data_IF_283926142949
#
_entry.id   IF_283926142949
#
_cell.length_a   1.000
_cell.length_b   1.000
_cell.length_c   1.000
_cell.angle_alpha   90.00
_cell.angle_beta   90.00
_cell.angle_gamma   90.00
#
_symmetry.space_group_name_H-M   'P 1'
#
loop_
_entity.id
_entity.type
_entity.pdbx_description
1 polymer ?
#
# COMPACT_ATOMS: atom_id res chain seq x y z
N UNK A 1 -37.99 -53.60 -32.61
CA UNK A 1 -36.56 -54.31 -32.49
C UNK A 1 -36.07 -52.93 -33.49
N UNK A 2 -34.99 -52.74 -32.91
CA UNK A 2 -33.93 -52.05 -33.26
C UNK A 2 -32.99 -51.55 -32.17
N UNK A 3 -31.89 -52.17 -31.52
CA UNK A 3 -30.44 -51.31 -30.84
C UNK A 3 -29.82 -50.65 -31.47
N UNK A 4 -29.54 -49.53 -31.53
CA UNK A 4 -28.40 -49.03 -31.96
C UNK A 4 -27.45 -48.39 -30.91
N UNK A 5 -26.18 -48.74 -30.82
CA UNK A 5 -25.15 -49.10 -30.07
C UNK A 5 -24.42 -47.73 -29.27
N UNK A 6 -24.39 -48.10 -28.30
CA UNK A 6 -23.44 -47.00 -27.65
C UNK A 6 -22.07 -47.06 -27.84
N UNK A 7 -21.71 -45.33 -27.80
CA UNK A 7 -20.42 -45.22 -28.37
C UNK A 7 -20.23 -44.53 -27.06
N UNK A 8 -19.57 -44.88 -26.25
CA UNK A 8 -18.05 -44.27 -25.14
C UNK A 8 -17.25 -43.35 -25.69
N UNK A 9 -17.41 -42.29 -24.96
CA UNK A 9 -16.08 -41.85 -24.24
C UNK A 9 -14.84 -40.85 -25.68
N UNK A 10 -15.16 -39.36 -25.48
CA UNK A 10 -13.83 -38.64 -25.45
C UNK A 10 -14.04 -37.50 -25.37
N UNK A 11 -14.39 -36.59 -24.04
CA UNK A 11 -13.81 -35.48 -23.76
C UNK A 11 -13.68 -35.33 -22.45
N UNK A 12 -11.83 -35.96 -23.03
CA UNK A 12 -10.75 -35.77 -21.69
C UNK A 12 -10.96 -34.21 -21.92
N UNK A 13 -11.19 -33.61 -20.81
CA UNK A 13 -10.35 -33.02 -19.68
C UNK A 13 -9.18 -31.93 -20.22
N UNK A 14 -9.34 -31.14 -20.80
CA UNK A 14 -8.69 -29.77 -21.15
C UNK A 14 -8.06 -29.15 -19.87
N UNK A 15 -7.55 -30.02 -18.77
CA UNK A 15 -6.78 -29.49 -17.95
C UNK A 15 -5.72 -27.89 -18.27
N UNK A 16 -6.75 -26.77 -18.00
CA UNK A 16 -5.66 -25.52 -18.25
C UNK A 16 -4.48 -26.34 -17.01
N UNK A 17 -3.32 -25.82 -17.60
CA UNK A 17 -2.09 -25.60 -17.46
C UNK A 17 -2.15 -24.18 -16.59
N UNK A 18 -1.69 -24.55 -15.15
CA UNK A 18 -1.33 -23.02 -14.44
C UNK A 18 -0.30 -22.63 -15.44
N UNK A 19 -0.56 -21.46 -15.99
CA UNK A 19 0.32 -20.65 -16.59
C UNK A 19 1.44 -19.70 -15.31
N UNK A 20 2.55 -20.59 -14.86
CA UNK A 20 3.21 -20.18 -13.67
C UNK A 20 3.93 -18.77 -14.37
N UNK A 21 2.82 -17.77 -14.21
CA UNK A 21 3.67 -16.80 -14.50
C UNK A 21 4.42 -16.46 -13.38
N UNK A 22 5.38 -16.13 -13.57
CA UNK A 22 6.49 -15.58 -12.99
C UNK A 22 6.50 -14.56 -12.62
N UNK A 23 5.90 -14.02 -11.30
CA UNK A 23 5.77 -12.85 -10.97
C UNK A 23 7.03 -12.57 -10.25
N UNK A 24 7.99 -11.85 -10.62
CA UNK A 24 8.93 -10.65 -10.00
C UNK A 24 8.61 -10.92 -8.86
N UNK A 25 9.63 -11.44 -8.00
CA UNK A 25 9.64 -11.18 -6.52
C UNK A 25 8.95 -9.91 -5.98
N UNK A 26 7.66 -9.33 -5.64
CA UNK A 26 7.60 -8.64 -5.21
C UNK A 26 8.16 -7.75 -4.09
N UNK A 27 8.49 -6.48 -4.53
CA UNK A 27 9.28 -5.93 -3.22
C UNK A 27 8.59 -4.74 -2.65
N UNK A 28 9.17 -4.36 -1.38
CA UNK A 28 8.59 -3.38 -0.54
C UNK A 28 7.73 -1.96 -1.31
N UNK A 29 7.18 -0.77 -0.86
CA UNK A 29 6.94 -0.15 -1.61
C UNK A 29 8.07 0.66 -1.74
N UNK A 30 8.30 1.73 -2.76
CA UNK A 30 9.24 2.64 -2.07
C UNK A 30 9.19 4.29 -1.48
N UNK A 31 10.04 4.78 -0.93
CA UNK A 31 9.64 5.86 0.09
C UNK A 31 8.92 6.79 -0.96
N UNK A 32 9.07 6.68 -2.36
CA UNK A 32 8.95 7.76 -3.75
C UNK A 32 7.49 7.27 -4.12
N UNK A 33 6.80 6.36 -3.85
CA UNK A 33 5.79 5.34 -4.28
C UNK A 33 4.40 6.01 -2.90
N UNK A 34 5.20 5.92 -1.91
CA UNK A 34 4.36 6.31 -0.39
C UNK A 34 4.44 7.89 -0.79
N UNK A 35 5.49 8.69 -1.09
CA UNK A 35 5.56 10.02 -0.57
C UNK A 35 4.71 10.72 -2.21
N UNK A 36 3.84 10.17 -2.83
CA UNK A 36 3.63 10.02 -4.18
C UNK A 36 2.35 9.95 -3.69
N UNK A 37 1.84 9.08 -2.56
CA UNK A 37 0.19 9.00 -2.14
C UNK A 37 0.02 10.14 -1.33
N UNK A 38 1.41 9.94 -0.18
CA UNK A 38 0.81 11.67 0.51
C UNK A 38 0.78 13.22 0.01
N UNK A 39 1.65 13.14 -0.98
CA UNK A 39 1.18 14.22 -1.98
C UNK A 39 -0.13 14.54 -2.39
N UNK A 40 -0.54 13.85 -3.34
CA UNK A 40 -1.54 14.12 -3.51
C UNK A 40 -2.81 14.12 -2.04
N UNK A 41 -2.73 13.09 -1.18
CA UNK A 41 -3.66 13.36 -0.28
C UNK A 41 -3.57 14.66 0.43
N UNK A 42 -2.52 15.44 0.05
CA UNK A 42 -2.76 16.69 0.65
C UNK A 42 -3.15 17.68 -0.47
N UNK A 43 -2.78 17.39 -1.29
CA UNK A 43 -3.73 18.12 -2.56
C UNK A 43 -5.33 18.21 -2.19
N UNK A 44 -5.60 17.07 -2.36
CA UNK A 44 -7.20 16.17 -1.71
C UNK A 44 -7.62 17.31 -0.81
N UNK A 45 -6.70 17.19 0.81
CA UNK A 45 -7.28 17.65 1.67
C UNK A 45 -7.28 19.50 1.32
N UNK A 46 -6.38 20.18 0.31
CA UNK A 46 -6.60 21.49 0.35
C UNK A 46 -7.40 22.00 -0.57
N UNK A 47 -7.74 21.05 -1.77
CA UNK A 47 -8.31 21.35 -3.09
C UNK A 47 -9.75 21.25 -3.00
N UNK A 48 -10.09 19.99 -2.11
CA UNK A 48 -11.35 19.16 -2.09
C UNK A 48 -11.97 19.18 -4.00
N UNK A 49 -10.84 18.76 -4.47
CA UNK A 49 -11.77 19.19 -6.20
C UNK A 49 -11.28 17.25 -6.75
N UNK A 50 -11.76 16.81 -7.54
CA UNK A 50 -12.32 15.50 -8.10
C UNK A 50 -10.86 14.97 -8.13
N UNK A 51 -9.93 15.47 -9.06
CA UNK A 51 -8.70 15.44 -9.83
C UNK A 51 -7.92 14.94 -8.51
N UNK A 52 -7.52 15.38 -7.67
CA UNK A 52 -6.65 15.55 -6.30
C UNK A 52 -6.91 14.29 -5.60
N UNK A 53 -8.42 14.14 -5.35
CA UNK A 53 -8.77 13.24 -4.78
C UNK A 53 -8.90 11.84 -5.08
N UNK A 54 -9.40 11.12 -6.32
CA UNK A 54 -9.29 10.23 -7.23
C UNK A 54 -8.36 10.16 -7.56
N UNK A 55 -6.72 11.18 -7.99
CA UNK A 55 -5.27 10.15 -7.85
C UNK A 55 -5.00 9.69 -6.64
N UNK A 56 -5.12 10.61 -5.60
CA UNK A 56 -4.54 9.88 -3.92
C UNK A 56 -5.19 8.64 -3.69
N UNK A 57 -6.84 7.97 -4.57
CA UNK A 57 -7.20 7.00 -4.37
C UNK A 57 -6.55 5.99 -5.07
N UNK A 58 -6.66 6.30 -6.51
CA UNK A 58 -5.79 5.77 -7.16
C UNK A 58 -4.24 5.18 -7.14
N UNK A 59 -3.72 5.90 -6.36
CA UNK A 59 -2.53 5.52 -6.33
C UNK A 59 -2.22 4.89 -4.66
N UNK A 60 -3.10 5.17 -3.85
CA UNK A 60 -3.40 4.29 -2.71
C UNK A 60 -3.92 2.81 -2.74
N UNK A 61 -4.97 2.57 -3.87
CA UNK A 61 -5.62 1.51 -3.57
C UNK A 61 -4.81 -0.02 -4.03
N UNK A 62 -3.88 0.16 -4.90
CA UNK A 62 -2.70 -1.16 -4.89
C UNK A 62 -1.94 -1.52 -3.70
N UNK A 63 -2.45 -0.07 -2.52
CA UNK A 63 -1.37 -0.55 -1.55
C UNK A 63 -1.90 -1.64 -0.53
N UNK A 64 -3.06 -1.23 -0.88
CA UNK A 64 -4.32 -2.66 -0.06
C UNK A 64 -3.97 -4.39 0.09
N UNK A 65 -3.92 -4.59 -1.73
CA UNK A 65 -3.74 -5.45 -1.86
C UNK A 65 -1.99 -5.83 -1.83
N UNK A 66 -1.55 -5.33 -1.52
CA UNK A 66 0.07 -5.57 -1.28
C UNK A 66 0.46 -6.58 -0.55
N UNK A 67 1.16 -7.34 -1.07
CA UNK A 67 1.19 -8.74 0.32
C UNK A 67 2.48 -8.70 1.16
N UNK A 68 3.48 -7.53 1.43
CA UNK A 68 4.24 -7.57 1.78
C UNK A 68 4.10 -6.11 3.14
N UNK A 69 3.12 -5.77 2.67
CA UNK A 69 2.86 -4.49 3.52
C UNK A 69 1.91 -4.59 4.92
N UNK A 70 2.16 -4.53 6.62
CA UNK A 70 1.25 -4.99 7.45
C UNK A 70 0.02 -4.56 7.62
N UNK A 71 -1.05 -5.39 8.64
CA UNK A 71 -2.25 -4.98 8.41
C UNK A 71 -2.18 -3.45 8.64
N UNK A 72 -1.39 -2.92 9.92
CA UNK A 72 -1.64 -2.25 10.32
C UNK A 72 -1.11 -0.47 8.98
N UNK A 73 -0.34 -1.09 8.14
CA UNK A 73 -0.37 -0.16 6.96
C UNK A 73 -1.65 -0.13 6.19
N UNK A 74 -2.05 -1.26 6.27
CA UNK A 74 -3.84 -1.13 5.07
C UNK A 74 -4.65 -0.99 5.76
N UNK A 75 -4.79 -0.73 7.48
CA UNK A 75 -5.82 0.21 8.18
C UNK A 75 -5.42 1.55 8.02
N UNK A 76 -3.88 2.21 7.80
CA UNK A 76 -4.08 4.02 7.63
C UNK A 76 -4.22 3.59 6.15
N UNK A 77 -3.87 2.92 4.78
CA UNK A 77 -4.39 3.54 3.22
C UNK A 77 -5.73 2.88 3.27
N UNK A 78 -6.66 1.97 4.03
CA UNK A 78 -8.23 1.85 4.05
C UNK A 78 -8.39 3.23 4.53
N UNK A 79 -7.92 3.69 5.67
CA UNK A 79 -8.67 5.02 6.11
C UNK A 79 -8.54 6.10 5.42
N UNK A 80 -7.40 6.43 4.78
CA UNK A 80 -7.08 7.28 3.56
C UNK A 80 -8.20 7.50 2.90
N UNK A 81 -8.49 5.94 1.86
CA UNK A 81 -9.04 6.06 0.84
C UNK A 81 -10.96 6.01 1.33
N UNK A 82 -11.27 5.62 2.61
CA UNK A 82 -12.27 6.07 3.06
C UNK A 82 -12.39 7.86 2.63
N UNK A 83 -11.54 8.54 3.32
CA UNK A 83 -12.01 9.99 3.31
C UNK A 83 -11.58 11.06 2.62
N UNK A 84 -10.58 10.25 1.87
CA UNK A 84 -10.04 10.93 0.43
C UNK A 84 -10.93 11.11 -1.23
N UNK A 85 -12.27 11.89 -0.21
CA UNK A 85 -13.02 11.74 -1.48
C UNK A 85 -13.69 13.19 -1.41
N UNK A 86 -14.14 13.94 -2.89
CA UNK A 86 -15.07 14.98 -2.76
C UNK A 86 -15.96 15.34 -1.87
N UNK A 87 -16.21 16.50 -1.15
CA UNK A 87 -17.27 16.68 0.32
C UNK A 87 -17.76 18.15 -0.21
N UNK A 88 -19.22 18.25 -0.42
CA UNK A 88 -19.66 19.60 -0.34
C UNK A 88 -19.26 20.56 0.50
N UNK A 89 -18.62 20.35 1.79
CA UNK A 89 -18.11 21.40 2.30
C UNK A 89 -16.38 20.73 2.33
N UNK A 90 -15.57 21.65 2.30
CA UNK A 90 -13.94 21.50 3.02
C UNK A 90 -13.62 21.89 4.51
N UNK A 91 -14.02 21.32 5.22
CA UNK A 91 -13.90 21.88 6.70
C UNK A 91 -12.97 21.58 7.30
N UNK A 92 -12.63 22.23 8.53
CA UNK A 92 -10.97 21.82 8.63
C UNK A 92 -10.91 20.13 9.59
N UNK A 93 -12.11 19.86 9.73
CA UNK A 93 -12.27 18.47 10.29
C UNK A 93 -12.22 17.07 9.43
N UNK A 94 -12.71 17.36 8.66
CA UNK A 94 -12.18 16.66 6.82
C UNK A 94 -10.63 16.62 6.55
N UNK A 95 -10.34 18.22 6.90
CA UNK A 95 -8.65 18.27 6.19
C UNK A 95 -7.86 17.35 7.03
N UNK A 96 -8.75 17.76 8.35
CA UNK A 96 -7.11 17.15 9.28
C UNK A 96 -7.13 15.57 9.52
N UNK A 97 -8.60 14.98 8.90
CA UNK A 97 -8.84 13.46 8.83
C UNK A 97 -7.44 13.04 7.71
N UNK A 98 -7.85 13.99 6.53
CA UNK A 98 -7.08 13.57 5.14
C UNK A 98 -5.56 13.67 5.83
N UNK A 99 -5.05 14.44 6.18
CA UNK A 99 -4.05 14.93 6.75
C UNK A 99 -3.14 13.91 7.64
N UNK A 100 -4.06 13.80 8.77
CA UNK A 100 -3.21 12.72 9.92
C UNK A 100 -2.92 11.43 8.99
N UNK A 101 -3.96 10.75 8.32
CA UNK A 101 -3.88 9.28 7.31
C UNK A 101 -2.32 10.10 5.94
N UNK A 102 -2.39 10.76 5.81
CA UNK A 102 -1.24 11.08 4.62
C UNK A 102 0.62 11.05 6.17
N UNK A 103 0.32 12.07 6.62
CA UNK A 103 1.84 11.80 7.41
C UNK A 103 1.67 10.62 7.98
N UNK A 104 1.24 9.71 8.58
CA UNK A 104 0.97 8.36 9.12
C UNK A 104 1.54 7.30 7.83
N UNK A 105 1.32 8.02 6.57
CA UNK A 105 1.67 6.55 5.83
C UNK A 105 3.07 5.88 5.24
N UNK A 106 4.12 7.24 5.22
CA UNK A 106 5.24 7.10 5.05
C UNK A 106 5.94 6.43 6.57
N UNK A 107 5.82 6.97 8.07
CA UNK A 107 5.99 6.07 8.85
C UNK A 107 5.63 5.01 9.87
N UNK A 108 4.47 4.30 8.83
CA UNK A 108 3.65 2.76 9.41
C UNK A 108 4.11 2.05 7.97
N UNK A 109 4.03 2.58 6.86
CA UNK A 109 4.36 1.79 6.01
C UNK A 109 5.83 1.55 5.44
N UNK A 110 6.77 2.61 5.43
CA UNK A 110 7.93 2.35 5.18
C UNK A 110 8.28 1.09 5.70
N UNK A 111 9.49 0.16 4.83
CA UNK A 111 9.95 -0.81 5.45
C UNK A 111 11.01 -0.69 5.90
N UNK A 112 11.21 -0.56 7.86
CA UNK A 112 11.55 -0.84 9.05
C UNK A 112 13.16 -1.75 8.61
N UNK A 113 13.89 -0.21 8.49
CA UNK A 113 15.28 -1.34 8.69
C UNK A 113 15.97 -2.21 9.96
N UNK A 114 15.92 -2.92 10.49
CA UNK A 114 16.22 -3.88 11.60
C UNK A 114 17.99 -2.62 12.03
N UNK A 115 17.57 -2.38 13.32
CA UNK A 115 19.27 -1.58 13.75
C UNK A 115 20.17 -2.36 12.94
N UNK A 116 21.26 -2.31 12.42
CA UNK A 116 22.12 -3.46 12.46
C UNK A 116 23.15 -3.23 14.14
N UNK A 117 22.89 -4.80 14.63
CA UNK A 117 23.95 -4.67 15.95
C UNK A 117 24.88 -3.96 15.79
N UNK A 118 24.64 -3.49 17.15
CA UNK A 118 26.52 -2.99 17.65
C UNK A 118 27.31 -3.62 17.36
N UNK A 119 28.67 -4.19 16.99
CA UNK A 119 29.39 -4.88 17.09
C UNK A 119 29.90 -4.45 18.89
N UNK A 120 29.39 -5.90 19.65
CA UNK A 120 30.30 -5.76 20.94
C UNK A 120 31.35 -4.92 20.79
N UNK A 121 31.57 -3.70 21.76
CA UNK A 121 32.95 -3.15 22.53
C UNK A 121 32.42 -1.35 21.87
N UNK A 122 31.93 -1.24 20.59
CA UNK A 122 31.45 0.04 20.58
C UNK A 122 31.40 1.29 21.21
N UNK A 123 32.13 2.46 21.18
CA UNK A 123 31.93 3.26 22.45
C UNK A 123 30.89 3.98 21.64
N UNK A 124 30.34 4.52 23.19
CA UNK A 124 29.13 4.90 22.86
C UNK A 124 29.31 6.78 22.21
N UNK A 125 28.89 7.09 20.72
CA UNK A 125 28.77 8.11 19.92
C UNK A 125 28.35 9.07 20.90
N UNK A 126 28.93 10.33 21.47
CA UNK A 126 27.72 11.42 21.17
C UNK A 126 28.51 11.35 23.15
N UNK A 127 29.11 11.74 23.62
CA UNK A 127 29.12 13.04 25.19
C UNK A 127 29.39 14.43 24.48
N UNK A 128 28.12 15.09 24.70
CA UNK A 128 28.93 16.98 24.55
C UNK A 128 29.77 17.49 25.34
N UNK A 129 31.24 17.85 24.46
CA UNK A 129 32.24 18.62 25.50
C UNK A 129 32.01 19.46 26.64
N UNK A 130 32.75 19.29 27.30
CA UNK A 130 32.51 20.14 28.53
C UNK A 130 33.19 21.06 27.93
N UNK A 131 32.97 22.50 28.20
CA UNK A 131 33.22 23.65 27.82
C UNK A 131 33.94 23.87 29.09
N UNK A 132 35.21 24.75 29.07
CA UNK A 132 36.51 25.39 30.42
C UNK A 132 36.80 26.62 29.74
#
# INVERSE_FOLDING_TARGET
MSKFFTVSALLMLTLGLPAGASQRPTTWPSKEQLRAVQKEAFNCSRENSAEPCDKTRALADPLMDHPLLPGVCKDVVWSLLEQARVSPTNDYKRRDAIDEQARRLTSICAKREKPKKRPPGAPPSGAPGAQS
#
